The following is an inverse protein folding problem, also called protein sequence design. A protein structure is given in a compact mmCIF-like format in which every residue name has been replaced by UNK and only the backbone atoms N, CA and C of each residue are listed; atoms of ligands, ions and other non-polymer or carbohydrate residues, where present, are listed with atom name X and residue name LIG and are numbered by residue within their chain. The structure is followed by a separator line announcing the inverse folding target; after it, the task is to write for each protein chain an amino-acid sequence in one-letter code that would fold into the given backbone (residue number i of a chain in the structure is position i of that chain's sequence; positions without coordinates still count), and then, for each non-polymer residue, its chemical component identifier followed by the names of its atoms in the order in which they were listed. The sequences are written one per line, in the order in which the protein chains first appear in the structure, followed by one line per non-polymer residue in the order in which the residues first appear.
data_IF_142870639011
#
_entry.id   IF_142870639011
#
_cell.length_a   1.000
_cell.length_b   1.000
_cell.length_c   1.000
_cell.angle_alpha   90.00
_cell.angle_beta   90.00
_cell.angle_gamma   90.00
#
_symmetry.space_group_name_H-M   'P 1'
#
loop_
_entity.id
_entity.type
_entity.pdbx_description
1 polymer ?
#
# COMPACT_ATOMS: atom_id res chain seq x y z
N UNK A 1 29.36 33.72 5.38
CA UNK A 1 27.68 33.02 5.65
C UNK A 1 27.44 32.35 5.14
N UNK A 2 26.47 32.38 3.21
CA UNK A 2 26.40 31.73 2.58
C UNK A 2 26.79 30.60 1.91
N UNK A 3 28.48 30.26 2.40
CA UNK A 3 29.27 28.59 2.10
C UNK A 3 28.91 27.77 3.49
N UNK A 4 28.41 28.11 4.42
CA UNK A 4 27.86 27.47 5.58
C UNK A 4 26.45 26.77 5.88
N UNK A 5 25.43 28.14 4.71
CA UNK A 5 24.52 27.23 5.19
C UNK A 5 24.02 26.38 3.80
N UNK A 6 24.83 26.61 2.64
CA UNK A 6 24.92 24.77 1.92
C UNK A 6 25.80 23.98 2.06
N UNK A 7 26.51 24.46 2.93
CA UNK A 7 27.20 22.74 3.16
C UNK A 7 26.36 22.09 4.42
N UNK A 8 25.68 22.66 5.10
CA UNK A 8 24.84 22.24 6.18
C UNK A 8 23.45 21.19 5.36
N UNK A 9 22.75 22.41 4.65
CA UNK A 9 21.77 21.52 3.93
C UNK A 9 22.36 20.70 2.97
N UNK A 10 23.56 20.52 2.24
CA UNK A 10 24.20 19.80 1.48
C UNK A 10 24.34 18.28 2.12
N UNK A 11 25.01 18.50 3.54
CA UNK A 11 24.59 17.29 4.75
C UNK A 11 23.52 16.77 5.22
N UNK A 12 22.31 17.37 5.41
CA UNK A 12 21.40 17.05 6.13
C UNK A 12 20.48 16.44 4.70
N UNK A 13 20.38 17.09 3.56
CA UNK A 13 20.26 16.27 2.15
C UNK A 13 20.53 15.12 1.89
N UNK A 14 21.98 14.40 2.09
CA UNK A 14 22.43 13.48 1.88
C UNK A 14 22.60 12.53 3.26
N UNK A 15 21.60 12.73 4.42
CA UNK A 15 21.87 12.01 5.59
C UNK A 15 19.79 11.43 6.02
N UNK A 16 18.88 12.67 5.42
CA UNK A 16 17.51 12.72 5.23
C UNK A 16 16.63 12.98 4.13
N UNK A 17 17.56 13.45 3.08
CA UNK A 17 16.74 13.74 2.04
C UNK A 17 17.08 12.81 0.93
N UNK A 18 17.11 13.22 -0.54
CA UNK A 18 17.50 12.77 -1.78
C UNK A 18 18.83 12.55 -2.47
N UNK A 19 19.62 12.80 -1.66
CA UNK A 19 21.17 12.58 -1.75
C UNK A 19 21.40 11.31 -0.77
N UNK A 20 20.83 10.72 -0.50
CA UNK A 20 21.20 9.84 0.45
C UNK A 20 22.30 8.41 -0.22
N UNK A 21 23.28 8.29 0.17
CA UNK A 21 23.91 7.03 -0.36
C UNK A 21 23.31 5.83 -0.74
N UNK A 22 22.44 5.34 -0.03
CA UNK A 22 21.49 3.95 -0.05
C UNK A 22 20.82 4.07 -1.24
N UNK A 23 20.00 5.13 -1.60
CA UNK A 23 19.40 5.37 -2.73
C UNK A 23 19.75 5.00 -4.03
N UNK A 24 18.62 3.85 -4.29
CA UNK A 24 19.00 3.05 -5.99
C UNK A 24 19.52 1.36 -5.72
N UNK A 25 20.71 1.04 -4.15
CA UNK A 25 21.58 0.56 -4.16
C UNK A 25 20.73 -0.76 -4.01
N UNK A 26 20.25 -0.84 -4.08
CA UNK A 26 19.02 -1.94 -3.87
C UNK A 26 18.00 -2.10 -4.82
N UNK A 27 17.64 -3.80 -4.69
CA UNK A 27 16.16 -4.26 -5.34
C UNK A 27 15.06 -3.75 -4.38
N UNK A 28 13.89 -2.97 -4.55
CA UNK A 28 12.89 -2.55 -4.08
C UNK A 28 11.81 -3.81 -4.31
N UNK A 29 11.69 -4.76 -4.81
CA UNK A 29 10.39 -5.49 -5.24
C UNK A 29 10.79 -6.33 -4.23
N UNK A 30 9.49 -6.89 -3.50
CA UNK A 30 9.35 -7.46 -2.29
C UNK A 30 9.36 -7.03 -0.83
N UNK A 31 10.00 -5.60 -1.01
CA UNK A 31 10.41 -4.81 0.06
C UNK A 31 9.42 -4.37 1.35
N UNK A 32 8.06 -4.51 0.64
CA UNK A 32 6.67 -4.49 1.36
C UNK A 32 5.94 -5.75 0.78
N UNK A 33 5.26 -5.94 2.15
CA UNK A 33 4.39 -6.80 2.19
C UNK A 33 2.93 -6.25 1.31
N UNK A 34 2.54 -7.42 0.46
CA UNK A 34 0.92 -7.22 -0.03
C UNK A 34 0.00 -7.42 0.72
N UNK A 35 -0.78 -6.33 0.14
CA UNK A 35 -2.42 -6.76 0.75
C UNK A 35 -3.43 -6.28 0.00
N UNK A 36 -4.90 -6.44 -0.33
CA UNK A 36 -5.65 -6.49 -0.79
C UNK A 36 -6.21 -5.35 -0.97
N UNK A 37 -6.84 -4.90 0.31
CA UNK A 37 -7.35 -3.55 0.47
C UNK A 37 -6.45 -2.01 1.68
N UNK A 38 -6.54 -1.46 1.17
CA UNK A 38 -6.06 -0.20 1.87
C UNK A 38 -7.14 0.86 2.56
N UNK A 39 -7.30 1.10 3.76
CA UNK A 39 -8.12 1.75 4.20
C UNK A 39 -7.36 3.18 4.81
N UNK A 40 -7.93 4.02 4.30
CA UNK A 40 -6.97 5.28 4.63
C UNK A 40 -8.49 6.20 5.34
N UNK A 41 -8.06 6.79 6.75
CA UNK A 41 -8.59 7.33 7.45
C UNK A 41 -8.43 9.00 7.86
N UNK A 42 -9.19 10.23 6.81
CA UNK A 42 -8.43 11.01 7.49
C UNK A 42 -8.84 11.53 8.39
N UNK A 43 -8.07 12.63 8.70
CA UNK A 43 -7.32 12.48 10.38
C UNK A 43 -6.68 13.83 10.55
N UNK A 44 -6.99 14.95 11.11
CA UNK A 44 -6.16 16.17 11.42
C UNK A 44 -4.76 16.58 9.98
N UNK A 45 -4.45 17.00 11.00
CA UNK A 45 -2.77 17.81 10.39
C UNK A 45 -1.40 17.33 10.60
N UNK A 46 -0.62 16.46 9.39
CA UNK A 46 0.36 15.81 9.72
C UNK A 46 1.33 16.50 10.34
N UNK A 47 1.00 17.76 10.76
CA UNK A 47 1.89 18.36 11.68
C UNK A 47 1.79 18.15 13.35
N UNK A 48 0.74 17.63 13.41
CA UNK A 48 0.29 17.24 14.59
C UNK A 48 0.09 15.68 15.30
N UNK A 49 0.28 14.88 14.09
CA UNK A 49 0.24 13.42 13.95
C UNK A 49 1.21 13.07 15.61
N UNK A 50 1.05 12.03 16.30
CA UNK A 50 2.28 11.54 17.20
C UNK A 50 2.51 10.76 16.89
N UNK A 51 4.11 10.04 17.21
CA UNK A 51 4.88 9.59 16.30
C UNK A 51 4.19 7.83 15.86
N UNK A 52 2.93 7.46 16.56
CA UNK A 52 2.51 6.70 16.31
C UNK A 52 0.63 6.59 16.59
N UNK A 53 0.44 7.60 15.35
CA UNK A 53 -1.01 8.01 14.99
C UNK A 53 -1.97 6.70 15.79
N UNK A 54 -1.76 5.94 15.43
CA UNK A 54 -2.76 4.27 15.00
C UNK A 54 -2.57 3.65 16.76
N UNK A 55 -1.89 4.30 17.84
CA UNK A 55 -1.95 3.82 18.80
C UNK A 55 -1.90 4.82 20.31
N UNK A 56 -1.64 6.26 19.56
CA UNK A 56 -1.87 7.36 20.58
C UNK A 56 -2.89 7.53 21.67
N UNK A 57 -3.13 7.41 22.85
CA UNK A 57 -3.99 7.53 23.31
C UNK A 57 -4.38 9.37 23.83
N UNK A 58 -4.10 10.11 22.44
CA UNK A 58 -4.50 11.51 22.41
C UNK A 58 -5.20 11.40 21.27
N UNK A 59 -5.30 10.23 20.49
CA UNK A 59 -6.22 10.15 18.71
C UNK A 59 -7.11 8.86 18.98
N UNK A 60 -8.15 8.92 19.76
CA UNK A 60 -9.03 7.89 19.37
C UNK A 60 -9.49 7.21 18.72
N UNK A 61 -9.47 8.00 17.33
CA UNK A 61 -10.26 7.64 16.37
C UNK A 61 -9.35 6.50 15.48
N UNK A 62 -8.31 7.12 15.46
CA UNK A 62 -7.55 5.93 14.62
C UNK A 62 -7.03 4.54 15.48
N UNK A 63 -6.77 4.90 16.91
CA UNK A 63 -6.38 4.04 17.75
C UNK A 63 -7.70 2.73 17.97
N UNK A 64 -9.02 3.08 18.34
CA UNK A 64 -9.87 2.20 18.29
C UNK A 64 -10.12 1.87 17.10
N UNK A 65 -9.95 2.64 15.76
CA UNK A 65 -10.50 1.87 14.72
C UNK A 65 -8.94 0.83 14.32
N UNK A 66 -7.89 0.83 14.74
CA UNK A 66 -7.19 -0.06 14.75
C UNK A 66 -7.15 -1.00 15.57
N UNK A 67 -7.31 -0.81 16.71
CA UNK A 67 -7.30 -1.61 17.54
C UNK A 67 -8.65 -2.93 17.40
N UNK A 68 -9.92 -2.33 16.96
CA UNK A 68 -10.85 -3.21 16.44
C UNK A 68 -11.00 -4.12 15.56
N UNK A 69 -10.08 -3.59 14.37
CA UNK A 69 -9.88 -4.08 13.13
C UNK A 69 -8.93 -5.10 13.35
N UNK A 70 -7.80 -5.17 14.24
CA UNK A 70 -6.69 -6.03 15.02
C UNK A 70 -7.62 -6.90 15.83
N UNK A 71 -8.34 -6.81 17.01
CA UNK A 71 -9.27 -7.22 16.96
C UNK A 71 -10.11 -8.48 16.37
N UNK A 72 -11.01 -8.41 15.12
CA UNK A 72 -11.83 -9.01 14.04
C UNK A 72 -10.94 -9.42 12.69
N UNK A 73 -9.15 -9.61 13.41
CA UNK A 73 -8.63 -10.18 12.34
C UNK A 73 -8.97 -11.39 11.52
N UNK A 74 -9.66 -12.50 12.62
CA UNK A 74 -9.81 -13.60 12.04
C UNK A 74 -11.48 -13.35 11.68
N UNK A 75 -12.39 -13.16 11.44
CA UNK A 75 -13.36 -12.43 10.82
C UNK A 75 -13.19 -11.76 9.04
N UNK A 76 -12.17 -11.10 9.40
CA UNK A 76 -12.00 -9.92 7.98
C UNK A 76 -11.29 -11.07 7.23
N UNK A 77 -11.87 -11.22 6.23
CA UNK A 77 -11.13 -12.19 4.86
C UNK A 77 -10.27 -11.63 4.18
N UNK A 78 -10.27 -10.13 4.15
CA UNK A 78 -9.78 -9.42 2.86
C UNK A 78 -8.37 -8.72 3.94
N UNK A 79 -7.13 -8.90 3.28
CA UNK A 79 -5.92 -8.73 3.91
C UNK A 79 -5.83 -6.94 4.03
N UNK A 80 -6.42 -6.39 5.10
CA UNK A 80 -6.61 -5.16 5.04
C UNK A 80 -5.40 -4.17 5.76
N UNK A 81 -4.71 -2.96 5.39
CA UNK A 81 -3.75 -1.96 5.88
C UNK A 81 -4.53 -1.00 5.86
N UNK A 82 -4.02 -0.41 7.35
CA UNK A 82 -4.88 0.51 7.84
C UNK A 82 -3.86 2.00 8.07
N UNK A 83 -4.28 3.46 7.53
CA UNK A 83 -3.16 4.26 7.40
C UNK A 83 -4.11 5.97 7.64
N UNK A 84 -3.64 6.73 8.58
CA UNK A 84 -4.35 7.60 8.51
C UNK A 84 -3.54 8.99 7.58
N UNK A 85 -4.50 9.88 6.63
CA UNK A 85 -4.42 10.76 5.65
C UNK A 85 -4.64 12.01 6.38
N UNK A 86 -4.15 12.91 5.79
CA UNK A 86 -4.68 14.22 6.30
C UNK A 86 -6.17 14.48 5.93
N UNK A 87 -6.89 15.09 6.80
CA UNK A 87 -8.26 15.81 6.30
C UNK A 87 -7.86 17.28 5.48
N UNK A 88 -8.52 17.28 4.60
CA UNK A 88 -8.69 18.39 3.42
C UNK A 88 -9.94 19.07 3.09
N UNK A 89 -10.46 19.71 4.21
CA UNK A 89 -11.59 20.58 4.10
C UNK A 89 -12.22 20.96 2.98
N UNK A 90 -10.78 21.89 2.81
CA UNK A 90 -11.33 22.94 0.62
C UNK A 90 -11.78 21.36 0.14
N UNK A 91 -11.09 20.65 -0.01
CA UNK A 91 -11.51 19.54 -0.70
C UNK A 91 -12.99 18.92 -0.78
N UNK A 92 -13.36 18.97 0.93
CA UNK A 92 -14.68 18.37 0.95
C UNK A 92 -14.04 16.67 1.35
N UNK A 93 -13.10 16.92 2.57
CA UNK A 93 -12.88 15.42 3.26
C UNK A 93 -12.32 15.84 4.46
N UNK A 94 -12.91 15.31 5.40
CA UNK A 94 -13.27 15.99 7.00
C UNK A 94 -12.51 14.81 7.41
N UNK A 95 -12.20 14.70 9.05
CA UNK A 95 -11.99 13.85 9.84
C UNK A 95 -13.14 13.44 9.91
N UNK A 96 -12.70 11.83 10.16
CA UNK A 96 -13.39 10.65 10.01
C UNK A 96 -13.87 10.54 8.80
N UNK A 97 -13.63 11.02 7.67
CA UNK A 97 -14.33 10.52 6.55
C UNK A 97 -13.33 9.36 6.22
N UNK A 98 -13.16 8.15 5.75
CA UNK A 98 -12.99 7.04 5.61
C UNK A 98 -12.67 6.37 3.94
N UNK A 99 -11.66 6.05 3.30
CA UNK A 99 -11.21 6.04 1.99
C UNK A 99 -10.67 4.52 1.85
N UNK A 100 -11.54 3.35 1.18
CA UNK A 100 -11.43 2.41 0.55
C UNK A 100 -10.58 1.99 -0.80
N UNK A 101 -9.43 1.53 -0.93
CA UNK A 101 -9.32 0.91 -1.98
C UNK A 101 -8.86 -0.57 -2.02
N UNK A 102 -8.83 -0.76 -3.56
CA UNK A 102 -9.25 -0.52 -4.99
C UNK A 102 -10.52 0.11 -5.20
N UNK A 103 -11.27 -0.29 -4.10
CA UNK A 103 -12.94 -0.11 -3.98
C UNK A 103 -13.13 1.05 -4.90
N UNK A 104 -12.54 2.50 -4.84
CA UNK A 104 -13.21 3.52 -4.52
C UNK A 104 -14.07 4.27 -4.02
N UNK A 105 -14.13 4.27 -2.83
CA UNK A 105 -15.29 4.42 -2.34
C UNK A 105 -14.91 4.80 -0.93
N UNK A 106 -15.69 6.33 -0.74
CA UNK A 106 -15.55 6.83 0.52
C UNK A 106 -16.92 6.95 1.62
N UNK A 107 -16.44 6.86 2.57
CA UNK A 107 -17.43 6.80 3.54
C UNK A 107 -17.28 8.15 4.55
N UNK A 108 -18.22 8.76 4.72
CA UNK A 108 -18.17 10.02 5.57
C UNK A 108 -18.49 9.74 7.19
N UNK A 109 -18.07 10.84 7.93
CA UNK A 109 -17.93 10.71 9.33
C UNK A 109 -17.84 9.42 10.67
N UNK A 110 -16.99 9.07 10.24
CA UNK A 110 -16.94 7.96 11.25
C UNK A 110 -16.36 8.22 12.34
N UNK A 111 -16.84 8.00 13.45
CA UNK A 111 -16.67 8.29 14.91
C UNK A 111 -16.40 7.09 15.79
N UNK A 112 -15.92 7.50 17.08
CA UNK A 112 -15.72 6.64 18.05
C UNK A 112 -16.41 5.61 18.23
N UNK A 113 -18.23 6.34 18.38
CA UNK A 113 -19.14 5.30 18.44
C UNK A 113 -19.55 4.67 17.46
N UNK A 114 -18.67 4.56 16.40
CA UNK A 114 -19.92 4.05 15.42
C UNK A 114 -18.69 3.25 14.70
N UNK A 115 -17.47 2.79 15.05
CA UNK A 115 -16.51 1.98 14.51
C UNK A 115 -16.72 0.65 14.25
N UNK A 116 -17.67 0.10 15.75
CA UNK A 116 -17.71 -1.34 15.04
C UNK A 116 -18.78 -1.47 14.20
N UNK A 117 -19.79 -1.22 14.11
CA UNK A 117 -20.54 -0.88 12.82
C UNK A 117 -19.89 -0.92 11.56
N UNK A 118 -19.27 -0.18 11.50
CA UNK A 118 -18.50 0.20 10.39
C UNK A 118 -17.37 -0.69 9.95
N UNK A 119 -17.08 -1.52 11.01
CA UNK A 119 -16.20 -2.74 10.96
C UNK A 119 -16.77 -4.11 10.38
N UNK A 120 -18.28 -3.94 11.48
CA UNK A 120 -18.96 -5.32 10.86
C UNK A 120 -19.28 -5.46 9.69
N UNK A 121 -20.10 -4.25 9.03
CA UNK A 121 -21.33 -3.65 7.75
C UNK A 121 -19.98 -4.16 6.72
N UNK A 122 -18.37 -3.04 6.64
CA UNK A 122 -17.65 -3.11 5.38
C UNK A 122 -16.75 -3.92 5.60
N UNK A 123 -15.80 -4.82 7.03
CA UNK A 123 -14.64 -5.23 6.96
C UNK A 123 -14.77 -6.56 7.02
N UNK A 124 -16.06 -6.84 7.75
CA UNK A 124 -16.17 -8.29 8.25
C UNK A 124 -17.35 -9.19 6.94
N UNK A 125 -18.53 -8.18 6.80
CA UNK A 125 -19.45 -8.75 6.38
C UNK A 125 -19.45 -8.50 4.52
N UNK A 126 -18.42 -7.37 3.82
CA UNK A 126 -17.97 -6.80 2.91
C UNK A 126 -19.24 -5.99 2.21
N UNK A 127 -20.58 -5.93 3.16
CA UNK A 127 -21.24 -4.70 2.86
C UNK A 127 -21.53 -3.37 2.70
N UNK A 128 -22.40 -2.36 2.03
CA UNK A 128 -22.11 -1.00 2.38
C UNK A 128 -22.76 -0.64 4.09
N UNK A 129 -21.70 -0.01 4.55
CA UNK A 129 -22.15 0.57 5.67
C UNK A 129 -23.22 1.05 6.19
N UNK A 130 -24.07 0.59 7.04
CA UNK A 130 -25.48 1.09 6.97
C UNK A 130 -25.76 1.93 7.58
N UNK A 131 -24.93 2.91 8.44
CA UNK A 131 -25.13 4.17 9.05
C UNK A 131 -24.53 5.21 7.93
N UNK A 132 -24.06 5.09 7.07
CA UNK A 132 -23.18 5.74 5.99
C UNK A 132 -23.97 5.67 4.32
N UNK A 133 -23.71 7.07 3.96
CA UNK A 133 -23.70 6.37 2.42
C UNK A 133 -22.55 6.61 1.65
N UNK A 134 -22.15 5.39 1.24
CA UNK A 134 -21.00 5.39 0.17
C UNK A 134 -20.79 6.18 -0.99
N UNK A 135 -20.06 7.42 -1.18
CA UNK A 135 -19.58 8.13 -2.28
C UNK A 135 -18.39 7.11 -3.18
N UNK A 136 -18.91 7.34 -4.36
CA UNK A 136 -17.57 6.86 -5.22
C UNK A 136 -16.75 7.84 -5.90
N UNK A 137 -15.40 7.16 -5.90
CA UNK A 137 -14.52 8.39 -6.00
C UNK A 137 -13.92 7.94 -7.70
N UNK A 138 -13.48 8.97 -8.07
CA UNK A 138 -13.44 8.93 -9.23
C UNK A 138 -11.84 9.57 -9.80
N UNK A 139 -10.58 9.02 -10.18
CA UNK A 139 -9.47 9.60 -10.90
C UNK A 139 -8.08 9.05 -10.09
N UNK A 140 -7.39 9.71 -10.29
CA UNK A 140 -6.11 8.30 -9.32
C UNK A 140 -5.63 9.57 -8.51
N UNK A 141 -5.43 8.44 -6.96
CA UNK A 141 -5.08 8.71 -5.95
C UNK A 141 -3.65 8.61 -5.33
N UNK A 142 -3.04 9.89 -5.19
CA UNK A 142 -1.31 9.27 -4.94
C UNK A 142 -1.17 9.40 -3.29
N UNK A 143 -0.82 8.41 -2.46
CA UNK A 143 -0.45 8.47 -0.67
C UNK A 143 0.94 9.04 -0.68
N UNK A 144 1.38 9.97 -0.34
CA UNK A 144 2.94 10.41 0.09
C UNK A 144 3.09 10.26 1.95
N UNK A 145 4.08 9.35 1.56
CA UNK A 145 4.26 9.16 3.20
C UNK A 145 4.84 10.51 3.52
N UNK A 146 4.54 11.06 4.94
CA UNK A 146 5.02 12.93 5.65
C UNK A 146 4.85 13.01 6.32
N UNK A 147 5.47 11.51 7.47
CA UNK A 147 5.10 11.68 9.01
C UNK A 147 6.40 11.71 9.89
N UNK A 148 6.69 13.12 9.87
CA UNK A 148 8.06 13.74 10.70
C UNK A 148 8.04 13.62 12.10
N UNK A 149 7.07 13.08 12.77
CA UNK A 149 6.95 12.86 14.50
C UNK A 149 7.61 11.04 14.37
N UNK A 150 7.06 10.36 13.37
CA UNK A 150 7.40 9.01 13.39
C UNK A 150 8.76 8.82 12.92
N UNK A 151 9.27 9.36 11.83
CA UNK A 151 10.79 9.47 11.01
C UNK A 151 11.17 10.87 10.18
N UNK A 152 11.94 11.54 10.31
CA UNK A 152 12.60 12.65 9.98
C UNK A 152 12.67 12.22 8.51
N UNK A 153 13.12 11.84 7.94
CA UNK A 153 13.37 11.37 5.99
C UNK A 153 11.83 10.91 5.86
N UNK A 154 10.98 10.71 6.18
CA UNK A 154 9.23 10.83 5.85
C UNK A 154 8.98 12.36 5.65
N UNK A 155 9.46 13.24 7.05
CA UNK A 155 9.01 14.35 7.09
C UNK A 155 10.04 15.59 6.31
N UNK A 156 11.15 14.58 5.46
CA UNK A 156 12.13 15.99 4.76
C UNK A 156 11.30 15.62 3.47
N UNK A 157 11.35 14.12 2.80
CA UNK A 157 10.75 13.80 1.53
C UNK A 157 9.66 14.25 1.30
N UNK A 158 8.40 13.51 1.98
CA UNK A 158 6.94 13.86 1.86
C UNK A 158 6.53 15.14 1.04
N UNK A 159 6.88 16.52 2.06
CA UNK A 159 6.56 17.53 1.96
C UNK A 159 6.97 17.57 0.24
N UNK A 160 8.34 17.70 -0.05
CA UNK A 160 8.98 18.28 -1.44
C UNK A 160 8.33 17.21 -2.66
N UNK A 161 8.20 16.25 -1.99
CA UNK A 161 7.24 15.44 -3.51
C UNK A 161 5.74 15.70 -3.35
N UNK A 162 5.06 16.10 -2.71
CA UNK A 162 3.53 16.50 -2.55
C UNK A 162 4.06 18.18 -3.12
N UNK A 163 5.04 18.84 -2.84
CA UNK A 163 4.85 19.71 -3.83
C UNK A 163 5.05 19.66 -5.19
N UNK A 164 5.72 18.95 -5.23
CA UNK A 164 6.19 18.07 -6.72
C UNK A 164 5.35 18.01 -7.70
N UNK A 165 4.68 17.09 -7.04
CA UNK A 165 3.37 16.10 -7.46
C UNK A 165 2.31 17.08 -7.90
N UNK A 166 1.86 18.55 -6.97
CA UNK A 166 1.10 19.66 -7.56
C UNK A 166 1.35 20.20 -8.44
N UNK A 167 2.67 20.69 -8.34
CA UNK A 167 3.17 21.32 -9.55
C UNK A 167 3.35 20.88 -10.80
N UNK A 168 3.27 19.44 -10.87
CA UNK A 168 3.38 19.02 -11.83
C UNK A 168 2.10 18.33 -12.54
N UNK A 169 0.99 18.57 -11.86
CA UNK A 169 -0.35 18.15 -11.87
C UNK A 169 -1.16 19.30 -12.50
N UNK A 170 -0.54 20.29 -11.56
CA UNK A 170 -0.83 21.82 -12.45
C UNK A 170 -0.84 22.69 -13.77
N UNK A 171 0.53 21.97 -13.88
CA UNK A 171 1.31 22.45 -15.23
C UNK A 171 0.53 21.26 -16.22
N UNK A 172 -0.10 20.23 -16.33
CA UNK A 172 -0.89 19.49 -16.75
C UNK A 172 -2.26 19.43 -17.03
N UNK A 173 -2.68 20.08 -16.05
CA UNK A 173 -4.17 20.37 -15.79
C UNK A 173 -4.92 19.41 -15.57
N UNK A 174 -4.44 18.43 -14.42
CA UNK A 174 -4.97 17.44 -14.09
C UNK A 174 -5.46 17.47 -12.53
N UNK A 175 -5.73 18.43 -12.18
CA UNK A 175 -6.56 18.81 -10.79
C UNK A 175 -7.58 17.90 -10.67
N UNK A 176 -8.39 18.01 -11.74
CA UNK A 176 -9.84 17.07 -11.36
C UNK A 176 -9.94 15.77 -11.43
N UNK A 177 -8.17 15.30 -11.67
CA UNK A 177 -8.14 13.59 -11.70
C UNK A 177 -7.20 13.10 -11.50
N UNK A 178 -6.10 13.95 -10.76
CA UNK A 178 -5.00 13.36 -9.58
C UNK A 178 -5.16 13.92 -8.50
N UNK A 179 -5.20 13.24 -7.55
CA UNK A 179 -5.45 13.98 -5.67
C UNK A 179 -4.35 12.93 -5.26
N UNK A 180 -3.49 14.36 -4.38
CA UNK A 180 -2.08 14.23 -4.02
C UNK A 180 -2.80 14.16 -2.35
N UNK A 181 -2.28 13.27 -1.53
CA UNK A 181 -2.08 12.94 -0.17
C UNK A 181 -1.27 12.77 0.89
N UNK A 182 -0.95 13.28 1.92
CA UNK A 182 -0.09 13.49 2.93
C UNK A 182 -0.39 12.52 3.94
N UNK A 183 0.22 11.17 3.95
CA UNK A 183 -0.29 9.94 5.00
C UNK A 183 0.70 9.71 6.09
N UNK A 184 0.15 9.19 6.87
CA UNK A 184 0.36 8.80 8.41
C UNK A 184 1.97 7.55 7.79
N UNK A 185 2.55 6.65 8.61
CA UNK A 185 4.29 5.99 8.43
C UNK A 185 3.60 5.04 7.75
N UNK A 186 3.70 4.71 6.27
CA UNK A 186 3.52 3.60 5.46
C UNK A 186 4.61 2.44 5.77
N UNK A 187 5.58 2.03 6.44
CA UNK A 187 6.56 1.34 6.76
C UNK A 187 7.76 1.35 6.14
N UNK A 188 8.54 0.84 5.90
CA UNK A 188 10.36 1.02 5.74
C UNK A 188 10.18 2.61 5.22
N UNK A 189 10.81 3.10 6.52
CA UNK A 189 11.76 4.46 6.55
C UNK A 189 12.64 4.52 5.99
N UNK A 190 13.12 3.32 5.98
CA UNK A 190 14.67 3.20 5.15
C UNK A 190 14.38 3.49 3.32
N UNK A 191 13.27 3.39 2.91
CA UNK A 191 12.74 3.61 1.54
C UNK A 191 11.88 4.66 1.60
N UNK A 192 12.54 5.85 2.68
CA UNK A 192 11.59 7.57 2.70
C UNK A 192 11.95 8.02 1.09
N UNK A 193 10.64 8.30 0.62
CA UNK A 193 10.26 8.93 -0.38
C UNK A 193 9.26 7.47 -0.85
N UNK A 194 8.18 7.33 -0.26
CA UNK A 194 7.86 6.28 -0.12
C UNK A 194 6.06 6.37 -0.73
N UNK A 195 5.77 6.86 -1.76
CA UNK A 195 4.52 7.21 -2.53
C UNK A 195 3.73 5.90 -3.19
N UNK A 196 2.12 5.76 -2.41
CA UNK A 196 1.21 4.95 -2.63
C UNK A 196 0.64 5.37 -4.11
N UNK A 197 0.84 4.76 -4.93
CA UNK A 197 -0.52 5.17 -6.38
C UNK A 197 -1.80 4.44 -6.32
N UNK A 198 -2.95 4.71 -6.67
CA UNK A 198 -4.04 3.89 -6.83
C UNK A 198 -4.45 4.68 -8.06
N UNK A 199 -4.90 3.65 -9.24
CA UNK A 199 -4.92 4.70 -10.67
C UNK A 199 -5.69 3.31 -11.45
N UNK A 200 -6.27 3.75 -12.34
CA UNK A 200 -6.98 2.42 -13.18
C UNK A 200 -5.74 2.20 -14.05
N UNK A 201 -5.91 0.86 -14.61
CA UNK A 201 -4.80 0.17 -15.01
C UNK A 201 -5.57 0.56 -16.58
N UNK A 202 -5.21 -0.18 -17.51
CA UNK A 202 -5.38 -0.29 -19.32
C UNK A 202 -6.74 -1.18 -19.00
N UNK A 203 -6.97 -2.05 -18.19
CA UNK A 203 -8.05 -2.65 -18.00
C UNK A 203 -9.45 -2.04 -17.73
N UNK A 204 -9.23 -0.96 -16.78
CA UNK A 204 -10.03 0.14 -16.41
C UNK A 204 -10.09 -0.42 -14.92
N UNK A 205 -9.59 -1.54 -14.06
CA UNK A 205 -9.09 -2.21 -13.08
C UNK A 205 -8.67 -1.07 -12.02
N UNK A 206 -8.79 -0.48 -10.91
CA UNK A 206 -8.18 0.10 -10.17
C UNK A 206 -6.86 -1.12 -9.29
N UNK A 207 -6.15 -0.20 -9.52
CA UNK A 207 -4.55 -0.76 -8.82
C UNK A 207 -4.05 -0.26 -8.07
N UNK A 208 -3.26 -0.67 -6.70
CA UNK A 208 -2.22 0.07 -6.01
C UNK A 208 -0.98 -0.35 -6.31
N UNK A 209 -0.32 0.72 -6.17
CA UNK A 209 1.50 0.42 -6.94
C UNK A 209 2.23 0.90 -5.38
N UNK A 210 2.81 0.31 -4.35
CA UNK A 210 3.87 1.00 -3.55
C UNK A 210 5.28 1.27 -4.03
N UNK A 211 5.95 2.20 -4.33
CA UNK A 211 7.06 3.05 -4.46
C UNK A 211 8.00 3.47 -3.71
N UNK A 212 9.26 2.82 -3.76
CA UNK A 212 10.17 3.85 -2.48
C UNK A 212 11.17 4.38 -3.60
N UNK A 213 12.10 5.25 -2.55
CA UNK A 213 13.00 5.91 -3.14
C UNK A 213 12.95 6.95 -3.98
N UNK A 214 11.49 7.24 -4.10
CA UNK A 214 10.60 8.16 -5.17
C UNK A 214 11.24 9.75 -5.05
N UNK A 215 12.15 10.53 -5.84
CA UNK A 215 12.55 11.82 -5.73
C UNK A 215 11.59 12.85 -6.19
N UNK A 216 11.89 14.21 -6.38
CA UNK A 216 11.02 14.92 -7.48
C UNK A 216 11.56 14.72 -8.90
N UNK A 217 12.72 14.02 -9.00
CA UNK A 217 13.07 14.04 -10.88
C UNK A 217 11.94 13.01 -11.13
N UNK A 218 11.35 11.82 -10.38
CA UNK A 218 10.45 11.05 -10.99
C UNK A 218 9.31 11.41 -11.29
N UNK A 219 8.96 12.27 -10.44
CA UNK A 219 7.65 12.78 -10.40
C UNK A 219 6.64 12.81 -11.74
N UNK A 220 7.86 13.50 -12.49
CA UNK A 220 6.90 13.68 -14.26
C UNK A 220 6.80 11.87 -14.35
N UNK A 221 7.80 11.44 -14.48
CA UNK A 221 6.76 9.79 -15.05
C UNK A 221 6.21 9.31 -14.41
N UNK A 222 6.09 9.44 -13.07
CA UNK A 222 4.82 9.29 -12.59
C UNK A 222 3.63 9.71 -13.32
N UNK A 223 3.58 11.11 -13.67
CA UNK A 223 1.98 11.10 -14.50
C UNK A 223 2.18 10.77 -15.48
N UNK A 224 3.16 10.98 -16.37
CA UNK A 224 3.14 10.54 -17.63
C UNK A 224 2.98 9.15 -18.19
N UNK A 225 3.65 8.16 -17.36
CA UNK A 225 3.73 6.70 -17.54
C UNK A 225 2.46 6.15 -16.99
N UNK A 226 3.10 6.31 -15.10
CA UNK A 226 2.02 5.12 -14.58
C UNK A 226 0.28 5.77 -14.29
N UNK A 227 0.27 6.98 -13.96
CA UNK A 227 -0.90 7.35 -14.11
C UNK A 227 -1.50 7.40 -15.48
N UNK A 228 -1.20 7.73 -16.57
CA UNK A 228 -1.47 8.13 -17.82
C UNK A 228 -1.71 6.98 -18.63
N UNK A 229 -0.66 6.37 -18.62
CA UNK A 229 -0.85 4.72 -19.23
C UNK A 229 -0.69 3.64 -18.97
N UNK A 230 -0.80 3.58 -17.21
CA UNK A 230 -1.00 2.33 -16.82
C UNK A 230 0.32 1.71 -16.61
N UNK A 231 1.57 2.28 -17.45
CA UNK A 231 2.94 1.91 -16.99
C UNK A 231 3.83 1.80 -15.89
N UNK A 232 4.05 0.89 -14.90
CA UNK A 232 4.25 0.35 -13.61
C UNK A 232 6.05 0.67 -13.70
N UNK A 233 6.14 2.06 -12.74
CA UNK A 233 7.90 2.04 -12.43
C UNK A 233 8.49 1.05 -11.83
N UNK A 234 9.07 0.02 -12.28
CA UNK A 234 9.40 -1.12 -11.31
C UNK A 234 10.77 -0.70 -11.36
N UNK A 235 11.95 0.13 -11.18
CA UNK A 235 12.96 0.28 -10.58
C UNK A 235 12.35 1.03 -9.19
N UNK A 236 11.36 1.51 -8.87
CA UNK A 236 10.88 2.02 -7.50
C UNK A 236 9.93 1.52 -6.99
N UNK A 237 9.44 0.13 -7.84
CA UNK A 237 7.97 -0.89 -7.30
C UNK A 237 8.74 -1.08 -5.91
N UNK A 238 8.00 -1.28 -4.83
CA UNK A 238 8.17 -2.50 -3.39
C UNK A 238 7.00 -3.55 -3.67
N UNK A 239 5.52 -3.47 -4.58
CA UNK A 239 5.08 -4.36 -4.29
C UNK A 239 3.49 -3.77 -4.77
N UNK A 240 3.08 -4.63 -5.60
CA UNK A 240 1.33 -4.20 -6.12
C UNK A 240 0.01 -5.12 -4.97
N UNK A 241 -0.65 -3.87 -5.21
CA UNK A 241 -2.01 -4.43 -4.29
C UNK A 241 -2.75 -4.60 -5.02
N UNK A 242 -4.27 -4.95 -4.38
CA UNK A 242 -5.63 -5.06 -5.06
C UNK A 242 -5.58 -6.51 -6.10
N UNK A 243 -4.63 -7.33 -5.93
CA UNK A 243 -4.79 -8.29 -7.29
C UNK A 243 -6.04 -9.19 -7.08
N UNK A 244 -6.44 -9.84 -4.93
CA UNK A 244 -7.04 -10.81 -4.85
C UNK A 244 -8.91 -10.34 -4.63
N UNK A 245 -9.66 -9.49 -6.01
CA UNK A 245 -10.88 -9.56 -5.44
C UNK A 245 -11.30 -11.22 -6.33
N UNK A 246 -11.40 -12.21 -5.71
CA UNK A 246 -12.30 -13.32 -5.91
C UNK A 246 -13.50 -13.00 -6.53
N UNK A 247 -13.30 -13.29 -7.96
CA UNK A 247 -14.87 -12.60 -8.23
C UNK A 247 -16.17 -13.81 -7.87
N UNK A 248 -17.25 -13.41 -7.23
CA UNK A 248 -17.97 -13.42 -6.59
C UNK A 248 -18.71 -14.09 -7.78
N UNK A 249 -18.77 -15.59 -7.65
CA UNK A 249 -19.21 -16.29 -8.72
C UNK A 249 -20.93 -16.24 -8.47
N UNK A 250 -21.34 -15.78 -9.14
CA UNK A 250 -22.81 -15.74 -9.42
C UNK A 250 -23.49 -17.50 -10.10
N UNK A 251 -23.80 -17.51 -8.99
CA UNK A 251 -24.87 -18.31 -9.49
C UNK A 251 -25.30 -18.77 -10.50
N UNK A 252 -25.30 -19.16 -11.41
CA UNK A 252 -26.15 -19.75 -13.03
C UNK A 252 -25.74 -20.51 -13.48
N UNK A 253 -26.36 -21.92 -13.20
CA UNK A 253 -26.10 -22.95 -13.85
C UNK A 253 -26.27 -23.37 -15.67
N UNK A 254 -25.25 -23.52 -16.23
CA UNK A 254 -25.15 -23.83 -17.49
C UNK A 254 -23.72 -24.83 -17.64
N UNK A 255 -24.41 -26.44 -17.57
CA UNK A 255 -23.18 -26.96 -18.26
C UNK A 255 -22.87 -27.39 -19.41
N UNK A 256 -21.85 -27.29 -20.13
CA UNK A 256 -21.10 -27.39 -21.16
C UNK A 256 -20.50 -28.42 -21.53
N UNK A 257 -20.70 -29.34 -22.59
CA UNK A 257 -19.96 -30.60 -22.19
C UNK A 257 -18.59 -30.39 -22.90
N UNK A 258 -17.31 -31.09 -22.34
CA UNK A 258 -16.17 -31.07 -22.54
C UNK A 258 -15.47 -32.49 -23.63
N UNK A 259 -15.37 -31.26 -24.97
CA UNK A 259 -14.82 -32.87 -26.11
C UNK A 259 -13.40 -32.97 -25.48
N UNK A 260 -13.33 -34.46 -25.47
CA UNK A 260 -11.99 -34.96 -25.09
C UNK A 260 -10.89 -35.03 -26.75
N UNK A 261 -9.65 -34.82 -26.05
CA UNK A 261 -8.70 -35.23 -27.69
C UNK A 261 -8.75 -36.76 -27.82
N UNK A 262 -8.34 -37.37 -28.90
CA UNK A 262 -8.46 -38.57 -29.32
C UNK A 262 -6.71 -38.47 -28.94
N UNK A 263 -6.81 -39.68 -28.62
CA UNK A 263 -5.02 -40.38 -28.63
C UNK A 263 -4.54 -40.86 -30.15
N UNK A 264 -3.44 -40.73 -30.02
CA UNK A 264 -2.80 -41.63 -30.96
C UNK A 264 -0.93 -42.24 -30.30
N UNK A 265 -1.39 -43.16 -30.63
CA UNK A 265 0.00 -44.31 -30.54
C UNK A 265 1.19 -44.49 -30.43
N UNK A 266 1.27 -45.71 -29.75
CA UNK A 266 2.29 -46.83 -28.92
C UNK A 266 3.51 -46.50 -29.70
N UNK A 267 4.61 -46.61 -29.10
CA UNK A 267 5.52 -47.68 -29.70
C UNK A 267 6.60 -47.53 -28.15
N UNK A 268 6.59 -49.18 -27.87
CA UNK A 268 7.56 -49.89 -27.15
C UNK A 268 9.25 -49.56 -26.64
N UNK A 269 9.81 -49.68 -25.77
CA UNK A 269 10.66 -50.79 -25.40
C UNK A 269 11.76 -50.02 -24.01
N UNK A 270 11.46 -50.70 -23.27
CA UNK A 270 12.67 -51.99 -22.65
C UNK A 270 13.71 -51.59 -21.95
N UNK A 271 13.94 -51.43 -20.19
CA UNK A 271 14.41 -51.91 -19.13
C UNK A 271 15.54 -50.67 -18.75
N UNK A 272 15.20 -51.55 -17.06
CA UNK A 272 15.95 -52.33 -16.44
C UNK A 272 15.52 -51.59 -15.00
N UNK A 273 15.21 -52.87 -14.00
CA UNK A 273 15.58 -52.76 -12.24
C UNK A 273 16.14 -52.50 -12.22
N UNK A 274 15.76 -51.67 -10.75
CA UNK A 274 16.38 -52.14 -9.49
C UNK A 274 15.87 -51.65 -8.34
N UNK A 275 15.41 -53.05 -7.54
CA UNK A 275 14.58 -52.62 -6.65
C UNK A 275 15.90 -52.70 -4.99
N UNK A 276 15.37 -51.74 -4.05
CA UNK A 276 16.31 -51.42 -2.96
C UNK A 276 15.25 -50.98 -1.88
N UNK A 277 14.65 -51.31 -0.71
CA UNK A 277 14.28 -51.15 0.60
C UNK A 277 15.02 -50.72 1.15
N UNK A 278 14.16 -50.13 2.72
CA UNK A 278 14.75 -49.98 3.95
C UNK A 278 14.79 -48.42 3.76
N UNK A 279 14.47 -47.79 4.62
CA UNK A 279 14.37 -46.71 5.94
C UNK A 279 15.59 -46.56 7.02
N UNK A 280 16.08 -45.45 6.73
CA UNK A 280 16.03 -45.50 8.28
C UNK A 280 16.61 -43.53 8.62
N UNK A 281 15.72 -43.21 9.93
CA UNK A 281 16.12 -41.96 10.23
C UNK A 281 17.06 -41.81 11.22
N UNK A 282 18.11 -40.58 10.94
CA UNK A 282 18.85 -40.04 11.50
C UNK A 282 18.93 -38.46 11.76
N UNK A 283 18.06 -38.19 12.93
CA UNK A 283 18.51 -36.71 13.88
C UNK A 283 20.03 -37.15 14.19
N UNK A 284 20.90 -36.06 14.15
CA UNK A 284 21.91 -35.75 15.17
C UNK A 284 22.07 -34.76 14.95
N UNK A 285 22.15 -33.56 16.07
CA UNK A 285 22.42 -32.29 16.52
C UNK A 285 24.35 -32.25 16.83
N UNK A 286 25.14 -31.40 16.44
CA UNK A 286 26.45 -31.54 17.06
C UNK A 286 26.51 -30.58 18.57
N UNK A 287 27.39 -31.20 19.34
CA UNK A 287 27.60 -30.45 20.21
C UNK A 287 28.50 -29.46 20.66
N UNK A 288 27.68 -28.86 22.08
CA UNK A 288 28.52 -27.34 22.20
C UNK A 288 29.56 -28.17 22.97
N UNK A 289 30.46 -27.22 22.78
CA UNK A 289 32.05 -26.81 23.18
C UNK A 289 32.74 -25.56 24.38
N UNK A 290 32.34 -25.35 25.17
CA UNK A 290 32.53 -24.44 26.08
C UNK A 290 34.43 -24.75 25.73
N UNK A 291 34.88 -23.21 26.82
CA UNK A 291 36.37 -23.13 27.25
C UNK A 291 37.43 -22.39 26.07
N UNK A 292 37.59 -20.73 26.75
CA UNK A 292 38.71 -20.12 27.49
C UNK A 292 38.26 -19.17 27.62
#
# INVERSE_FOLDING_TARGET
MASENFSIAAADDSKHGFSRPELYKENLAGTADAYDRHLFVCYKNRQVWPSNVETSDSDPLPKLLATTVKSRKNDITIKTKITVCEAREEAGFLDGDVLLFPEMIKYRGLTVSNIDGFVEDVMVNGKPWSAGVPDEMAGSYVFVCSHASRDVRCGVCGPALIDKFNEEIELRGLKDQVFVWACSHLGGHKYAGNVIIYCPGSDGKIMGHWYGYVTPNDVPEFLDHHIAKGEVIQRLLRCQMGQSVKEVRGTDGQKVPSEEPIEKGKNQNVGGCCQGANGVSCCMSPPSSDKN
#
